data_IF_278754267204
#
_entry.id   IF_278754267204
#
_cell.length_a   1.000
_cell.length_b   1.000
_cell.length_c   1.000
_cell.angle_alpha   90.00
_cell.angle_beta   90.00
_cell.angle_gamma   90.00
#
_symmetry.space_group_name_H-M   'P 1'
#
loop_
_entity.id
_entity.type
_entity.pdbx_description
1 polymer ?
#
# COMPACT_ATOMS: atom_id res chain seq x y z
N UNK A 1 4.28 2.83 -36.00
CA UNK A 1 5.27 2.75 -35.27
C UNK A 1 5.23 2.50 -33.97
N UNK A 2 5.50 1.83 -33.13
CA UNK A 2 5.39 1.49 -31.93
C UNK A 2 6.63 2.26 -30.86
N UNK A 3 5.74 3.03 -29.70
CA UNK A 3 6.79 4.16 -28.55
C UNK A 3 6.91 3.29 -27.54
N UNK A 4 7.94 3.16 -26.83
CA UNK A 4 8.49 2.79 -25.18
C UNK A 4 7.93 3.81 -23.99
N UNK A 5 7.30 3.07 -23.15
CA UNK A 5 6.47 3.78 -21.89
C UNK A 5 7.02 3.00 -20.99
N UNK A 6 7.31 3.76 -19.92
CA UNK A 6 7.47 3.31 -18.36
C UNK A 6 6.64 3.80 -17.88
N UNK A 7 5.94 3.02 -17.31
CA UNK A 7 4.84 2.82 -16.35
C UNK A 7 4.76 2.77 -15.03
N UNK A 8 4.66 3.63 -13.96
CA UNK A 8 4.54 3.18 -12.43
C UNK A 8 2.95 3.22 -11.96
N UNK A 9 3.09 1.97 -10.90
CA UNK A 9 1.57 1.20 -10.48
C UNK A 9 2.49 1.76 -9.28
N UNK A 10 1.41 2.06 -8.28
CA UNK A 10 0.84 2.13 -7.18
C UNK A 10 0.15 1.25 -6.28
N UNK A 11 -0.05 0.66 -5.11
CA UNK A 11 -0.80 0.22 -4.96
C UNK A 11 -1.24 0.43 -3.18
N UNK A 12 -2.26 0.56 -2.69
CA UNK A 12 -2.54 0.89 -1.13
C UNK A 12 -3.25 -0.67 -0.92
N UNK A 13 -2.56 -1.37 -0.03
CA UNK A 13 -2.86 -3.09 0.63
C UNK A 13 -3.73 -2.03 1.92
N UNK A 14 -4.57 -3.03 2.36
CA UNK A 14 -5.12 -2.50 3.62
C UNK A 14 -5.88 -4.13 4.03
N UNK A 15 -5.49 -4.79 5.14
CA UNK A 15 -5.96 -5.53 5.91
C UNK A 15 -6.58 -5.49 6.83
N UNK A 16 -7.25 -6.38 7.73
CA UNK A 16 -8.10 -6.24 9.12
C UNK A 16 -7.41 -7.57 9.69
N UNK A 17 -7.10 -7.25 10.86
CA UNK A 17 -6.69 -7.91 12.37
C UNK A 17 -6.96 -7.95 13.48
N UNK A 18 -7.69 -9.14 13.57
CA UNK A 18 -8.04 -9.17 15.55
C UNK A 18 -7.46 -8.54 16.12
N UNK A 19 -7.49 -8.42 17.41
CA UNK A 19 -6.71 -7.97 18.15
C UNK A 19 -7.53 -7.72 19.24
N UNK A 20 -7.06 -8.61 20.85
CA UNK A 20 -7.74 -8.63 21.61
C UNK A 20 -6.97 -7.66 22.82
N UNK A 21 -7.97 -6.75 23.26
CA UNK A 21 -7.30 -5.52 24.61
C UNK A 21 -8.43 -5.05 25.03
N UNK A 22 -7.60 -4.38 26.13
CA UNK A 22 -8.98 -3.78 27.34
C UNK A 22 -9.32 -2.35 27.02
N UNK A 23 -8.70 -1.95 25.64
CA UNK A 23 -9.45 -0.64 25.34
C UNK A 23 -8.46 -0.35 23.92
N UNK A 24 -8.69 1.00 22.95
CA UNK A 24 -8.22 1.12 22.04
C UNK A 24 -6.59 1.31 21.83
N UNK A 25 -6.18 2.00 23.16
CA UNK A 25 -5.16 2.29 22.94
C UNK A 25 -3.67 1.38 23.18
N UNK A 26 -4.61 0.36 23.32
CA UNK A 26 -3.72 -1.04 24.28
C UNK A 26 -3.70 -1.89 22.96
N UNK A 27 -5.11 -1.56 22.22
CA UNK A 27 -5.33 -2.31 20.44
C UNK A 27 -4.15 -2.17 19.34
N UNK A 28 -4.26 -0.93 19.71
CA UNK A 28 -2.75 -0.45 18.59
C UNK A 28 -1.23 -0.54 19.09
N UNK A 29 -1.20 -0.43 20.64
CA UNK A 29 0.18 -0.81 20.68
C UNK A 29 0.32 -2.17 20.17
N UNK A 30 -0.63 -3.01 20.41
CA UNK A 30 -0.38 -4.34 20.14
C UNK A 30 -0.43 -4.85 18.39
N UNK A 31 -1.40 -4.23 18.22
CA UNK A 31 -1.42 -3.97 16.22
C UNK A 31 0.43 -3.79 15.82
N UNK A 32 0.60 -2.49 16.43
CA UNK A 32 2.08 -2.14 15.86
C UNK A 32 2.73 -2.77 16.25
N UNK A 33 3.52 -3.27 17.25
CA UNK A 33 4.32 -4.50 17.41
C UNK A 33 3.79 -5.46 16.89
N UNK A 34 2.78 -6.19 16.34
CA UNK A 34 2.51 -7.64 16.02
C UNK A 34 3.14 -7.17 14.18
N UNK A 35 2.99 -5.90 13.63
CA UNK A 35 3.39 -5.35 12.27
C UNK A 35 4.79 -5.33 12.21
N UNK A 36 5.70 -4.64 13.76
CA UNK A 36 6.91 -4.77 13.64
C UNK A 36 7.63 -6.06 14.07
N UNK A 37 7.05 -7.10 14.46
CA UNK A 37 7.53 -8.22 14.43
C UNK A 37 7.33 -9.18 13.49
N UNK A 38 6.65 -8.85 12.11
CA UNK A 38 6.12 -9.96 11.20
C UNK A 38 5.70 -10.86 11.50
N UNK A 39 4.69 -10.33 12.74
CA UNK A 39 2.87 -11.32 12.72
C UNK A 39 1.99 -11.16 11.80
N UNK A 40 1.49 -9.86 11.81
CA UNK A 40 0.86 -8.70 11.11
C UNK A 40 1.36 -8.66 9.66
N UNK A 41 1.06 -9.51 8.39
CA UNK A 41 1.54 -9.05 7.53
C UNK A 41 0.43 -9.03 6.17
N UNK A 42 1.01 -7.77 5.60
CA UNK A 42 -0.45 -7.64 4.33
C UNK A 42 -0.46 -8.23 3.52
N UNK A 43 -0.75 -8.72 2.95
CA UNK A 43 -1.22 -9.97 1.61
C UNK A 43 -1.60 -8.72 0.23
N UNK A 44 -0.39 -8.93 -0.46
CA UNK A 44 -0.58 -8.02 -1.75
C UNK A 44 -1.86 -8.12 -2.62
N UNK A 45 -2.77 -9.65 -2.15
CA UNK A 45 -3.81 -9.33 -2.64
C UNK A 45 -4.94 -8.68 -2.03
N UNK A 46 -4.82 -7.43 -1.02
CA UNK A 46 -6.06 -6.77 -0.13
C UNK A 46 -5.59 -5.31 -0.53
N UNK A 47 -5.85 -5.34 -2.27
CA UNK A 47 -5.80 -3.71 -2.54
C UNK A 47 -6.76 -3.11 -2.53
N UNK A 48 -6.63 -2.05 -1.29
CA UNK A 48 -8.02 -1.07 -1.50
C UNK A 48 -7.83 0.12 -2.28
N UNK A 49 -6.79 0.61 -3.17
CA UNK A 49 -6.70 1.20 -4.01
C UNK A 49 -5.55 1.30 -5.05
N UNK A 50 -5.45 1.50 -6.37
CA UNK A 50 -4.37 1.32 -7.34
C UNK A 50 -4.64 2.47 -8.29
N UNK A 51 -3.45 3.40 -8.31
CA UNK A 51 -3.27 4.19 -9.43
C UNK A 51 -1.97 4.22 -10.03
N UNK A 52 -2.04 4.99 -11.15
CA UNK A 52 -0.68 4.64 -12.13
C UNK A 52 -0.39 5.96 -13.12
N UNK A 53 1.02 6.00 -13.33
CA UNK A 53 1.80 7.12 -13.85
C UNK A 53 2.36 6.86 -14.79
N UNK A 54 2.59 7.43 -16.21
CA UNK A 54 3.88 7.72 -16.84
C UNK A 54 5.11 8.76 -15.98
N UNK A 55 6.48 7.68 -15.98
CA UNK A 55 7.61 8.01 -15.86
C UNK A 55 8.30 8.49 -16.94
N UNK A 56 8.58 9.55 -17.16
CA UNK A 56 10.20 10.18 -17.95
C UNK A 56 10.97 10.61 -17.17
N UNK A 57 12.51 9.80 -17.87
CA UNK A 57 13.59 9.80 -16.74
C UNK A 57 14.01 11.20 -16.53
N UNK A 58 14.29 11.29 -15.47
CA UNK A 58 14.56 12.34 -14.92
C UNK A 58 13.30 13.90 -14.95
N UNK A 59 12.35 13.68 -15.49
CA UNK A 59 11.44 14.14 -14.51
C UNK A 59 10.18 13.92 -13.92
N UNK A 60 9.16 15.06 -13.45
CA UNK A 60 8.27 13.88 -12.33
C UNK A 60 7.34 12.95 -13.08
N UNK A 61 6.80 12.16 -12.59
CA UNK A 61 5.58 11.46 -13.02
C UNK A 61 4.62 12.62 -13.84
N UNK A 62 3.74 11.68 -15.02
CA UNK A 62 2.71 12.69 -14.96
C UNK A 62 1.65 12.31 -13.80
N UNK A 63 0.41 12.94 -14.10
CA UNK A 63 -0.88 13.12 -13.49
C UNK A 63 -1.12 12.01 -12.67
N UNK A 64 -1.46 11.25 -11.96
CA UNK A 64 -1.63 9.71 -11.36
C UNK A 64 -3.15 9.86 -12.06
N UNK A 65 -3.43 8.56 -12.40
CA UNK A 65 -4.71 7.87 -12.73
C UNK A 65 -5.24 6.65 -12.06
N UNK A 66 -6.41 7.12 -11.48
CA UNK A 66 -6.91 5.62 -10.61
C UNK A 66 -7.80 4.85 -11.73
N UNK A 67 -8.06 3.88 -11.06
CA UNK A 67 -8.38 2.78 -11.98
C UNK A 67 -8.59 1.48 -11.35
#
# INVERSE_FOLDING_TARGET
MKRKFIIVIEETVAEEFEVFAKNSEEALEKAKKNYKTCKFVLEPGNVRSKQMAIMTPGEDATGWFEF
#
